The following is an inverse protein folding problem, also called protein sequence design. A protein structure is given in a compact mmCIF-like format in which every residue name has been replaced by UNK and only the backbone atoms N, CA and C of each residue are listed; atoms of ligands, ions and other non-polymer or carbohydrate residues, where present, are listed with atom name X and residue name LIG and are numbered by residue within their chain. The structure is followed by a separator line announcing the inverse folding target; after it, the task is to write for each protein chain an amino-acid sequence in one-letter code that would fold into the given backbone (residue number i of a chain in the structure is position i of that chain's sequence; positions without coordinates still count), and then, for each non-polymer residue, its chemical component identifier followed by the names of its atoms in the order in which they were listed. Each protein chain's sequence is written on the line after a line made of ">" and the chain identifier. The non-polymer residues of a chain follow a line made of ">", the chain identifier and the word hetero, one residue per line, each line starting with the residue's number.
data_IF_923233502533
#
_entry.id   IF_923233502533
#
_cell.length_a   1.000
_cell.length_b   1.000
_cell.length_c   1.000
_cell.angle_alpha   90.00
_cell.angle_beta   90.00
_cell.angle_gamma   90.00
#
_symmetry.space_group_name_H-M   'P 1'
#
loop_
_entity.id
_entity.type
_entity.pdbx_description
1 polymer ?
#
# COMPACT_ATOMS: atom_id res chain seq x y z
N UNK A 1 13.04 29.34 0.46
CA UNK A 1 11.79 29.05 0.05
C UNK A 1 11.48 30.44 0.95
N UNK A 2 11.59 31.86 0.90
CA UNK A 2 11.58 32.76 1.52
C UNK A 2 10.01 33.39 1.97
N UNK A 3 9.05 32.63 2.12
CA UNK A 3 7.40 32.50 2.83
C UNK A 3 8.00 32.32 4.29
N UNK A 4 7.54 33.42 5.43
CA UNK A 4 7.34 33.39 6.37
C UNK A 4 6.98 32.07 7.21
N UNK A 5 6.07 30.93 6.50
CA UNK A 5 5.38 29.74 7.16
C UNK A 5 6.25 28.93 6.82
N UNK A 6 7.52 29.05 5.43
CA UNK A 6 7.87 27.74 5.73
C UNK A 6 9.46 28.08 6.27
N UNK A 7 10.00 29.25 6.74
CA UNK A 7 11.10 29.61 6.95
C UNK A 7 11.87 28.76 8.35
N UNK A 8 11.00 28.32 9.21
CA UNK A 8 11.90 26.94 10.12
C UNK A 8 11.45 25.24 9.49
N UNK A 9 10.82 24.86 8.26
CA UNK A 9 11.22 23.95 7.58
C UNK A 9 12.23 23.84 7.17
N UNK A 10 12.72 22.76 6.73
CA UNK A 10 14.38 22.20 6.04
C UNK A 10 13.96 20.93 4.95
N UNK A 11 14.63 21.38 3.56
CA UNK A 11 14.51 20.42 2.91
C UNK A 11 15.66 19.02 3.64
N UNK A 12 15.39 17.96 2.71
CA UNK A 12 16.15 16.62 3.29
C UNK A 12 16.91 16.20 1.84
N UNK A 13 18.42 16.58 1.63
CA UNK A 13 19.20 16.42 0.48
C UNK A 13 19.97 15.13 0.58
N UNK A 14 20.02 14.56 -0.46
CA UNK A 14 21.07 13.47 -0.57
C UNK A 14 22.00 13.46 -2.01
N UNK A 15 23.47 14.03 -1.63
CA UNK A 15 24.09 14.18 -2.96
C UNK A 15 23.47 15.39 -3.37
N UNK A 16 23.22 15.55 -4.67
CA UNK A 16 22.89 16.08 -5.72
C UNK A 16 21.12 16.67 -5.36
N UNK A 17 20.81 15.50 -4.47
CA UNK A 17 19.03 15.57 -4.77
C UNK A 17 18.21 16.18 -3.80
N UNK A 18 17.25 16.91 -3.72
CA UNK A 18 16.36 17.16 -3.13
C UNK A 18 14.95 16.07 -2.80
N UNK A 19 15.09 15.36 -1.92
CA UNK A 19 14.42 14.68 -1.31
C UNK A 19 12.86 15.04 -1.09
N UNK A 20 11.64 14.62 -1.84
CA UNK A 20 10.26 14.50 -1.49
C UNK A 20 9.91 13.35 -0.35
N UNK A 21 8.98 13.95 0.25
CA UNK A 21 8.31 12.75 1.14
C UNK A 21 7.00 12.11 0.49
N UNK A 22 6.40 11.25 -0.12
CA UNK A 22 5.07 11.17 -0.21
C UNK A 22 4.18 11.47 1.00
N UNK A 23 3.22 12.24 0.70
CA UNK A 23 2.46 12.84 1.92
C UNK A 23 1.43 13.59 1.49
N UNK A 24 0.43 13.84 1.92
CA UNK A 24 -1.05 14.91 1.68
C UNK A 24 -1.11 15.54 2.80
N UNK A 25 -0.61 16.41 3.24
CA UNK A 25 -0.07 17.78 4.72
C UNK A 25 0.66 16.82 5.81
N UNK A 26 1.03 16.10 5.77
CA UNK A 26 2.35 15.77 7.36
C UNK A 26 3.62 16.09 6.84
N UNK A 27 4.45 16.90 7.55
CA UNK A 27 5.35 17.39 7.08
C UNK A 27 6.61 16.66 8.83
N UNK A 28 6.12 16.46 9.76
CA UNK A 28 6.39 16.73 11.32
C UNK A 28 7.31 15.40 10.95
N UNK A 29 8.73 15.44 11.01
CA UNK A 29 9.75 14.52 11.16
C UNK A 29 10.00 14.61 12.52
N UNK A 30 10.38 13.22 12.49
CA UNK A 30 11.38 12.81 14.32
C UNK A 30 12.32 12.31 13.98
N UNK A 31 13.29 13.56 14.14
CA UNK A 31 14.76 13.24 14.32
C UNK A 31 15.53 12.10 15.28
N UNK A 32 16.73 11.99 15.19
CA UNK A 32 17.39 11.26 16.51
C UNK A 32 18.67 11.79 16.42
N UNK A 33 19.50 11.41 17.47
CA UNK A 33 21.13 11.53 17.41
C UNK A 33 21.33 11.33 16.37
N UNK A 34 21.81 10.41 15.73
CA UNK A 34 22.07 10.25 14.12
C UNK A 34 20.99 9.89 13.09
N UNK A 35 21.75 10.48 11.77
CA UNK A 35 20.85 10.26 10.39
C UNK A 35 20.53 9.10 10.75
N UNK A 36 20.94 8.57 11.03
CA UNK A 36 20.51 6.33 10.55
C UNK A 36 19.27 6.37 11.61
N UNK A 37 19.06 6.82 12.45
CA UNK A 37 18.13 6.82 13.61
C UNK A 37 16.84 6.91 13.40
N UNK A 38 16.75 8.31 12.40
CA UNK A 38 15.33 8.40 11.81
C UNK A 38 15.39 8.30 10.06
N UNK A 39 16.55 8.31 9.16
CA UNK A 39 16.19 8.03 7.79
C UNK A 39 17.04 6.54 7.58
N UNK A 40 16.25 5.93 6.86
CA UNK A 40 17.14 4.68 6.44
C UNK A 40 16.63 3.99 4.78
N UNK A 41 17.98 4.13 4.29
CA UNK A 41 17.31 3.40 2.78
C UNK A 41 16.55 2.14 2.90
N UNK A 42 15.65 2.29 1.46
CA UNK A 42 14.13 1.33 0.79
C UNK A 42 15.42 0.33 0.49
N UNK A 43 15.71 -1.07 0.74
CA UNK A 43 16.30 -2.38 0.53
C UNK A 43 15.58 -2.20 -1.07
N UNK A 44 16.86 -2.34 -2.04
CA UNK A 44 16.31 -2.78 -3.42
C UNK A 44 15.09 -4.15 -3.75
N UNK A 45 15.41 -5.09 -2.64
CA UNK A 45 14.65 -6.25 -2.51
C UNK A 45 13.29 -6.02 -2.40
N UNK A 46 13.31 -4.83 -1.60
CA UNK A 46 11.49 -4.37 -1.37
C UNK A 46 10.86 -4.43 -2.43
N UNK A 47 11.59 -3.25 -4.05
CA UNK A 47 10.57 -3.41 -5.15
C UNK A 47 9.82 -5.34 -5.16
N UNK A 48 10.58 -5.94 -5.49
CA UNK A 48 10.02 -7.79 -5.51
C UNK A 48 8.63 -8.39 -4.78
N UNK A 49 8.51 -7.65 -3.78
CA UNK A 49 7.41 -7.40 -2.75
C UNK A 49 6.04 -6.26 -2.82
N UNK A 50 6.46 -5.68 -4.11
CA UNK A 50 5.43 -4.76 -4.79
C UNK A 50 4.43 -5.08 -5.69
N UNK A 51 3.05 -4.97 -5.62
CA UNK A 51 2.15 -5.60 -5.96
C UNK A 51 0.70 -4.67 -6.34
N UNK A 52 -0.13 -4.62 -7.55
CA UNK A 52 -1.08 -4.36 -7.48
C UNK A 52 -2.39 -5.43 -7.45
N UNK A 53 -3.68 -4.94 -6.44
CA UNK A 53 -4.82 -6.08 -6.55
C UNK A 53 -5.76 -5.33 -7.53
N UNK A 54 -6.17 -6.04 -8.38
CA UNK A 54 -7.29 -5.56 -9.48
C UNK A 54 -8.47 -6.64 -9.65
N UNK A 55 -9.62 -5.73 -10.17
CA UNK A 55 -10.85 -5.95 -10.63
C UNK A 55 -11.27 -5.70 -11.73
N UNK A 56 -11.66 -6.47 -12.62
CA UNK A 56 -13.02 -5.85 -13.65
C UNK A 56 -13.97 -5.94 -13.66
N UNK A 57 -14.49 -5.08 -14.06
CA UNK A 57 -16.07 -4.73 -14.23
C UNK A 57 -16.53 -3.89 -15.60
N UNK A 58 -17.29 -4.42 -16.10
CA UNK A 58 -18.02 -3.40 -17.21
C UNK A 58 -16.83 -2.69 -18.19
N UNK A 59 -15.50 -3.90 -18.60
CA UNK A 59 -14.81 -3.57 -19.36
C UNK A 59 -13.71 -2.50 -19.21
N UNK A 60 -13.71 -2.01 -17.42
CA UNK A 60 -12.85 -1.29 -16.81
C UNK A 60 -12.09 -2.15 -15.94
N UNK A 61 -10.86 -1.93 -16.00
CA UNK A 61 -9.91 -2.40 -14.54
C UNK A 61 -9.95 -1.59 -13.42
N UNK A 62 -10.10 -1.89 -12.61
CA UNK A 62 -10.30 -1.22 -10.69
C UNK A 62 -9.51 -1.80 -9.70
N UNK A 63 -8.39 -1.04 -9.04
CA UNK A 63 -7.40 -1.44 -8.63
C UNK A 63 -8.34 -0.99 -6.94
N UNK A 64 -7.59 -1.84 -5.98
CA UNK A 64 -7.43 -1.87 -4.88
C UNK A 64 -6.45 -0.26 -3.90
N UNK A 65 -7.16 0.32 -3.51
CA UNK A 65 -6.72 1.67 -3.04
C UNK A 65 -6.70 2.00 -1.45
N UNK A 66 -5.46 2.41 -0.80
CA UNK A 66 -5.43 2.52 0.90
C UNK A 66 -5.45 3.95 0.79
N UNK A 67 -6.32 4.76 1.00
CA UNK A 67 -6.14 6.59 1.01
C UNK A 67 -6.57 6.99 2.03
N UNK A 68 -5.69 7.65 3.12
CA UNK A 68 -6.64 8.61 3.87
C UNK A 68 -7.33 7.71 5.16
N UNK A 69 -6.73 6.40 5.08
CA UNK A 69 -6.83 5.29 6.42
C UNK A 69 -8.24 4.57 6.06
N UNK A 70 -8.77 4.65 4.45
CA UNK A 70 -9.97 4.17 4.13
C UNK A 70 -9.75 2.78 2.90
N UNK A 71 -9.97 1.79 2.76
CA UNK A 71 -9.76 1.21 1.63
C UNK A 71 -10.57 1.24 0.45
N UNK A 72 -10.47 1.74 -0.50
CA UNK A 72 -11.99 1.38 -1.45
C UNK A 72 -11.59 1.27 -3.08
N UNK A 73 -11.81 0.64 -4.23
CA UNK A 73 -11.76 0.25 -5.34
C UNK A 73 -11.66 1.66 -5.97
N UNK A 74 -10.86 1.95 -7.01
CA UNK A 74 -10.27 2.93 -7.62
C UNK A 74 -10.20 2.71 -9.00
N UNK A 75 -10.78 3.21 -10.10
CA UNK A 75 -10.64 3.15 -11.17
C UNK A 75 -8.95 2.74 -11.70
N UNK A 76 -8.53 2.29 -12.80
CA UNK A 76 -6.95 2.36 -12.85
C UNK A 76 -6.65 3.05 -13.10
N UNK A 77 -5.37 3.61 -12.97
CA UNK A 77 -4.78 5.21 -13.67
C UNK A 77 -4.71 4.68 -15.25
N UNK A 78 -4.72 5.29 -16.39
CA UNK A 78 -4.28 5.19 -18.20
C UNK A 78 -2.97 5.89 -17.85
N UNK A 79 -2.69 6.61 -16.85
CA UNK A 79 -0.72 7.13 -17.00
C UNK A 79 -0.43 7.20 -15.73
N UNK A 80 1.38 6.74 -15.99
CA UNK A 80 2.14 7.09 -14.52
C UNK A 80 2.10 8.37 -13.71
N UNK A 81 2.71 8.25 -12.43
CA UNK A 81 2.43 9.64 -11.92
C UNK A 81 1.76 10.08 -11.12
N UNK A 82 0.36 8.96 -10.87
CA UNK A 82 -0.86 9.76 -10.15
C UNK A 82 -0.83 9.29 -8.79
N UNK A 83 -1.51 9.75 -7.89
CA UNK A 83 -1.56 9.20 -6.47
C UNK A 83 -2.51 7.86 -5.94
N UNK A 84 -3.13 7.83 -7.33
CA UNK A 84 -3.85 6.53 -7.57
C UNK A 84 -2.68 5.40 -8.09
N UNK A 85 -2.12 5.61 -8.35
CA UNK A 85 -0.78 4.76 -8.62
C UNK A 85 0.00 4.54 -7.26
N UNK A 86 0.32 5.50 -6.19
CA UNK A 86 0.62 4.95 -5.20
C UNK A 86 -0.08 4.51 -4.00
N UNK A 87 -1.62 5.07 -3.84
CA UNK A 87 -2.00 4.60 -2.87
C UNK A 87 -2.67 2.63 -3.26
N UNK A 88 -2.56 2.63 -4.46
CA UNK A 88 -3.06 1.42 -5.27
C UNK A 88 -1.73 0.18 -5.39
N UNK A 89 -0.59 0.79 -4.74
CA UNK A 89 0.85 -0.01 -4.80
C UNK A 89 0.66 -0.49 -3.40
N UNK A 90 0.83 -2.03 -3.49
CA UNK A 90 1.71 -2.11 -1.90
C UNK A 90 2.55 -3.41 -1.87
N UNK A 91 3.40 -3.08 -0.52
CA UNK A 91 4.25 -3.72 -0.36
C UNK A 91 3.46 -5.36 0.42
N UNK A 92 3.94 -6.49 -0.37
CA UNK A 92 3.39 -7.65 0.39
C UNK A 92 4.14 -8.54 0.97
N UNK A 93 4.44 -8.60 1.76
CA UNK A 93 5.21 -9.59 2.92
C UNK A 93 5.22 -10.45 3.47
N UNK A 94 5.50 -11.92 3.65
CA UNK A 94 5.12 -13.06 4.28
C UNK A 94 6.07 -12.93 6.07
N UNK A 95 5.33 -13.50 6.51
CA UNK A 95 6.04 -13.41 8.17
C UNK A 95 6.68 -13.77 8.46
N UNK A 96 7.26 -15.05 7.86
CA UNK A 96 8.45 -15.74 7.17
C UNK A 96 9.46 -15.22 5.79
N UNK A 97 10.47 -14.54 6.24
CA UNK A 97 11.35 -13.29 5.28
C UNK A 97 12.03 -14.66 4.44
N UNK A 98 12.11 -15.98 4.40
CA UNK A 98 13.03 -16.88 4.23
C UNK A 98 12.13 -17.81 2.38
N UNK A 99 10.72 -17.48 3.00
CA UNK A 99 10.03 -17.72 1.89
C UNK A 99 10.18 -16.47 0.55
N UNK A 100 10.52 -15.08 0.55
CA UNK A 100 10.73 -14.48 -0.85
C UNK A 100 12.12 -14.56 -1.32
N UNK A 101 12.82 -15.36 -1.09
CA UNK A 101 13.79 -15.37 -2.33
C UNK A 101 14.03 -15.96 -3.70
N UNK A 102 13.52 -14.24 -4.72
CA UNK A 102 13.85 -15.06 -5.84
C UNK A 102 12.65 -14.66 -7.29
N UNK A 103 11.27 -14.19 -6.72
CA UNK A 103 10.48 -14.28 -7.72
C UNK A 103 9.29 -12.66 -7.80
N UNK A 104 9.72 -12.33 -8.50
CA UNK A 104 8.63 -10.70 -9.58
C UNK A 104 7.53 -11.75 -9.40
N UNK A 105 6.44 -11.78 -8.82
CA UNK A 105 5.15 -12.52 -9.47
C UNK A 105 4.68 -13.21 -9.39
N UNK A 106 5.46 -14.09 -8.21
CA UNK A 106 5.33 -15.59 -7.70
C UNK A 106 3.53 -15.20 -7.11
N UNK A 107 2.73 -16.24 -7.67
CA UNK A 107 1.50 -16.08 -6.74
C UNK A 107 1.36 -16.51 -5.36
N UNK A 108 1.39 -15.28 -4.31
CA UNK A 108 1.67 -15.47 -2.90
C UNK A 108 0.18 -16.46 -2.91
N UNK A 109 0.10 -18.03 -2.98
CA UNK A 109 -0.88 -18.64 -2.89
C UNK A 109 -0.39 -19.80 -1.27
N UNK A 110 -1.66 -19.37 -0.45
CA UNK A 110 -1.59 -19.87 1.07
C UNK A 110 -0.23 -19.89 2.06
N UNK A 111 0.30 -18.16 1.73
CA UNK A 111 0.91 -17.71 2.38
C UNK A 111 -0.18 -16.44 3.39
N UNK A 112 0.17 -16.69 4.89
CA UNK A 112 0.35 -15.66 5.86
C UNK A 112 1.00 -14.39 5.55
N UNK A 113 0.89 -13.27 5.38
CA UNK A 113 1.14 -11.82 4.79
C UNK A 113 0.76 -10.85 5.79
N UNK A 114 1.63 -9.81 5.45
CA UNK A 114 1.24 -8.39 6.31
C UNK A 114 1.14 -7.42 4.57
N UNK A 115 0.18 -6.49 4.16
CA UNK A 115 -0.14 -6.14 2.95
C UNK A 115 0.20 -4.14 3.95
N UNK A 116 1.46 -3.67 3.06
CA UNK A 116 2.00 -2.41 3.59
C UNK A 116 1.61 -1.71 2.31
N UNK A 117 0.76 -0.48 2.83
CA UNK A 117 0.76 0.81 1.89
C UNK A 117 1.90 1.53 1.20
N UNK A 118 2.34 1.56 0.18
CA UNK A 118 3.85 1.62 -0.16
C UNK A 118 3.90 3.17 -0.29
N UNK A 119 3.24 4.13 -0.01
CA UNK A 119 3.07 5.53 0.46
C UNK A 119 3.32 5.44 2.46
N UNK A 120 3.17 4.26 2.93
CA UNK A 120 2.92 4.40 4.65
C UNK A 120 3.64 3.14 4.83
N UNK A 121 5.31 3.49 4.96
CA UNK A 121 6.11 2.61 4.99
C UNK A 121 6.24 2.19 6.42
N UNK A 122 6.40 0.95 6.74
CA UNK A 122 6.10 0.21 8.75
C UNK A 122 4.75 0.36 8.88
N UNK A 123 3.57 1.21 8.11
CA UNK A 123 2.04 0.66 8.57
C UNK A 123 1.75 -0.13 7.72
N UNK A 124 0.81 -1.32 8.38
CA UNK A 124 0.12 -2.23 7.81
C UNK A 124 -1.72 -2.35 7.57
N UNK A 125 -1.91 -2.95 7.09
CA UNK A 125 -3.92 -2.89 7.01
C UNK A 125 -3.88 -4.41 7.81
N UNK A 126 -4.88 -3.86 8.79
CA UNK A 126 -5.71 -4.82 9.58
C UNK A 126 -6.73 -5.61 9.06
N UNK A 127 -7.06 -6.42 9.83
CA UNK A 127 -8.47 -7.03 9.55
C UNK A 127 -9.61 -6.49 9.69
N UNK A 128 -9.47 -5.24 11.03
CA UNK A 128 -10.58 -4.48 10.81
C UNK A 128 -10.52 -3.20 9.85
N UNK A 129 -9.92 -3.26 8.46
CA UNK A 129 -9.49 -2.84 7.69
C UNK A 129 -9.17 -0.79 7.58
N UNK A 130 -8.25 -1.14 9.00
CA UNK A 130 -7.74 0.08 9.24
C UNK A 130 -6.28 -0.03 9.11
N UNK A 131 -5.60 1.30 9.26
CA UNK A 131 -3.61 0.92 8.84
C UNK A 131 -3.18 1.15 10.83
N UNK A 132 -2.09 0.25 10.98
CA UNK A 132 -1.72 0.58 12.19
C UNK A 132 -0.10 0.40 11.69
N UNK A 133 0.73 0.85 12.63
CA UNK A 133 2.15 0.85 12.96
C UNK A 133 2.29 -0.71 13.98
N UNK A 134 1.29 -0.75 15.03
CA UNK A 134 1.57 -2.05 15.49
C UNK A 134 1.39 -2.98 14.39
N UNK A 135 1.95 -4.18 14.75
CA UNK A 135 1.93 -5.14 14.31
C UNK A 135 1.41 -5.92 14.95
N UNK A 136 0.17 -6.82 14.91
CA UNK A 136 -0.38 -7.89 15.64
C UNK A 136 -0.99 -9.20 14.98
N UNK A 137 -1.54 -9.87 15.68
CA UNK A 137 -1.91 -11.20 15.06
C UNK A 137 -3.30 -10.54 14.42
N UNK A 138 -4.24 -9.86 14.03
CA UNK A 138 -5.05 -8.94 13.50
C UNK A 138 -4.43 -7.83 12.02
N UNK A 139 -2.82 -8.05 11.96
CA UNK A 139 -2.77 -7.78 10.64
C UNK A 139 -2.26 -8.55 9.66
N UNK A 140 -2.41 -9.40 9.56
CA UNK A 140 -2.35 -10.54 8.22
C UNK A 140 -2.94 -11.50 7.72
N UNK A 141 -3.17 -11.06 7.01
CA UNK A 141 -4.11 -11.97 5.70
C UNK A 141 -3.83 -13.18 4.98
N UNK A 142 -4.56 -14.74 4.54
CA UNK A 142 -3.76 -15.35 3.73
C UNK A 142 -4.40 -15.08 2.86
N UNK A 143 -3.61 -15.57 1.03
CA UNK A 143 -3.23 -15.46 0.56
C UNK A 143 -4.42 -16.73 0.08
N UNK A 144 -5.54 -16.75 -0.06
CA UNK A 144 -5.68 -18.45 -1.11
C UNK A 144 -5.77 -18.02 -2.10
N UNK A 145 -6.50 -19.49 -3.02
CA UNK A 145 -6.96 -19.37 -4.36
C UNK A 145 -8.26 -18.30 -4.57
N UNK A 146 -8.20 -18.25 -5.48
CA UNK A 146 -9.83 -16.89 -5.57
C UNK A 146 -10.80 -17.72 -5.54
N UNK A 147 -12.07 -16.88 -4.90
CA UNK A 147 -12.69 -17.84 -4.93
C UNK A 147 -14.05 -17.71 -6.19
N UNK A 148 -13.75 -17.13 -7.19
CA UNK A 148 -14.11 -17.37 -8.10
C UNK A 148 -13.69 -18.30 -9.70
N UNK A 149 -12.64 -19.31 -9.16
CA UNK A 149 -12.09 -20.30 -9.22
C UNK A 149 -11.24 -20.06 -10.47
N UNK A 150 -11.06 -18.65 -10.77
CA UNK A 150 -10.22 -18.37 -12.00
C UNK A 150 -8.82 -18.86 -12.24
N UNK A 151 -8.26 -19.11 -12.69
CA UNK A 151 -6.69 -19.19 -12.44
C UNK A 151 -5.82 -17.70 -12.32
N UNK A 152 -5.29 -17.86 -11.40
CA UNK A 152 -4.28 -16.72 -11.11
C UNK A 152 -5.05 -15.85 -10.26
N UNK A 153 -6.64 -15.74 -9.59
CA UNK A 153 -7.12 -14.73 -8.93
C UNK A 153 -6.81 -15.42 -7.34
N UNK A 154 -7.19 -14.40 -6.37
CA UNK A 154 -6.68 -14.76 -5.13
C UNK A 154 -7.64 -14.21 -4.48
N UNK A 155 -8.12 -14.80 -3.22
CA UNK A 155 -8.88 -13.78 -2.18
C UNK A 155 -8.04 -13.75 -0.70
N UNK A 156 -8.39 -12.11 -0.53
CA UNK A 156 -7.56 -11.97 0.91
C UNK A 156 -8.18 -12.15 1.97
N UNK A 157 -8.21 -13.27 2.43
CA UNK A 157 -8.79 -13.87 3.52
C UNK A 157 -8.23 -13.42 5.18
N UNK A 158 -8.95 -12.94 6.59
CA UNK A 158 -8.83 -12.20 7.41
C UNK A 158 -7.82 -13.57 7.72
N UNK A 159 -6.54 -13.14 8.44
CA UNK A 159 -6.01 -14.41 9.52
C UNK A 159 -6.69 -14.33 10.60
N UNK A 160 -6.91 -13.51 11.83
CA UNK A 160 -7.87 -13.88 12.62
C UNK A 160 -9.25 -14.61 12.69
N UNK A 161 -9.91 -14.85 11.27
CA UNK A 161 -11.08 -14.74 10.85
C UNK A 161 -11.19 -15.76 9.24
N UNK A 162 -10.87 -16.94 9.60
CA UNK A 162 -11.13 -17.92 8.65
C UNK A 162 -12.70 -18.16 7.76
N UNK A 163 -12.85 -18.02 6.56
CA UNK A 163 -13.77 -18.13 5.72
C UNK A 163 -14.38 -16.14 5.81
N UNK A 164 -13.80 -15.85 6.02
CA UNK A 164 -13.77 -14.09 6.00
C UNK A 164 -12.85 -12.97 4.97
N UNK A 165 -14.11 -13.07 3.92
CA UNK A 165 -12.65 -12.12 2.80
C UNK A 165 -12.60 -10.54 2.50
N UNK A 166 -12.04 -10.18 2.11
CA UNK A 166 -12.35 -8.63 1.59
C UNK A 166 -12.84 -8.70 0.36
N UNK A 167 -14.03 -8.11 0.15
CA UNK A 167 -14.86 -8.08 -0.62
C UNK A 167 -15.04 -6.48 -1.22
N UNK A 168 -15.45 -6.14 -2.93
CA UNK A 168 -15.02 -4.94 -3.12
C UNK A 168 -17.20 -3.84 -3.43
N UNK A 169 -17.81 -4.84 -3.11
CA UNK A 169 -19.46 -4.75 -3.01
C UNK A 169 -19.78 -5.65 -4.27
N UNK A 170 -21.30 -5.49 -4.34
CA UNK A 170 -22.16 -5.93 -5.77
C UNK A 170 -21.53 -5.11 -6.59
N UNK A 171 -21.70 -3.49 -6.86
CA UNK A 171 -21.69 -2.78 -7.61
C UNK A 171 -20.22 -2.06 -8.09
N UNK A 172 -19.39 -2.14 -9.03
CA UNK A 172 -18.38 -1.90 -8.93
C UNK A 172 -17.97 -0.39 -9.29
N UNK A 173 -17.84 0.16 -8.68
CA UNK A 173 -17.71 1.94 -8.92
C UNK A 173 -16.00 2.27 -8.58
N UNK A 174 -15.95 3.92 -8.38
CA UNK A 174 -14.93 4.23 -8.16
C UNK A 174 -15.40 4.95 -6.96
N UNK A 175 -14.60 4.45 -5.36
CA UNK A 175 -14.79 4.86 -4.42
C UNK A 175 -15.47 3.94 -3.72
N UNK A 176 -15.90 2.62 -4.13
CA UNK A 176 -16.47 2.17 -3.70
C UNK A 176 -15.66 1.03 -2.36
N UNK A 177 -16.36 1.28 -1.07
CA UNK A 177 -15.28 0.96 0.15
C UNK A 177 -15.37 -0.74 0.31
N UNK A 178 -14.27 -0.92 0.71
CA UNK A 178 -13.62 -2.37 0.72
C UNK A 178 -14.32 -3.04 1.92
N UNK A 179 -14.86 -3.80 1.86
CA UNK A 179 -15.48 -4.55 3.31
C UNK A 179 -15.22 -5.76 3.47
N UNK A 180 -15.61 -6.51 4.73
CA UNK A 180 -15.21 -8.01 4.99
C UNK A 180 -17.13 -8.59 4.64
N UNK A 181 -16.68 -9.89 4.07
CA UNK A 181 -17.79 -10.72 4.42
C UNK A 181 -17.46 -12.42 4.46
N UNK A 182 -18.23 -13.05 5.27
CA UNK A 182 -17.75 -14.27 5.51
C UNK A 182 -18.85 -15.35 5.01
N UNK A 183 -17.76 -16.59 4.53
CA UNK A 183 -18.78 -17.86 3.50
C UNK A 183 -20.14 -18.10 4.38
N UNK A 184 -20.05 -18.13 5.97
CA UNK A 184 -21.48 -18.70 6.76
C UNK A 184 -22.78 -17.47 6.87
N UNK A 185 -22.26 -16.10 6.43
CA UNK A 185 -23.14 -15.29 6.43
C UNK A 185 -24.36 -15.09 5.01
N UNK A 186 -23.99 -15.85 4.01
CA UNK A 186 -24.43 -14.71 2.65
C UNK A 186 -24.73 -16.56 2.18
N UNK A 187 -25.88 -16.99 2.15
CA UNK A 187 -26.16 -17.68 0.95
C UNK A 187 -25.53 -17.57 -0.34
N UNK A 188 -24.24 -18.32 -1.14
CA UNK A 188 -24.17 -17.42 -2.63
C UNK A 188 -25.22 -17.38 -3.93
N UNK A 189 -26.15 -16.22 -3.61
CA UNK A 189 -26.81 -16.40 -4.80
C UNK A 189 -26.38 -15.65 -5.89
N UNK A 190 -25.88 -16.09 -6.87
CA UNK A 190 -25.56 -16.45 -7.83
C UNK A 190 -23.98 -15.91 -8.34
N UNK A 191 -22.54 -16.56 -7.31
CA UNK A 191 -21.29 -16.33 -7.90
C UNK A 191 -20.80 -14.88 -7.27
N UNK A 192 -21.86 -14.20 -7.27
CA UNK A 192 -21.61 -12.30 -6.95
C UNK A 192 -20.66 -12.46 -5.46
N UNK A 193 -20.42 -12.79 -5.06
CA UNK A 193 -19.82 -13.08 -3.38
C UNK A 193 -18.32 -13.32 -3.74
N UNK A 194 -18.37 -14.53 -4.57
CA UNK A 194 -16.87 -14.73 -4.75
C UNK A 194 -16.20 -13.89 -5.86
N UNK A 195 -16.75 -13.52 -7.01
CA UNK A 195 -16.21 -12.53 -7.74
C UNK A 195 -16.31 -11.30 -6.99
N UNK A 196 -16.60 -10.65 -5.94
CA UNK A 196 -16.03 -9.41 -5.65
C UNK A 196 -14.81 -10.08 -4.36
N UNK A 197 -15.33 -11.24 -3.94
CA UNK A 197 -13.81 -11.16 -3.15
C UNK A 197 -12.53 -12.00 -3.60
N UNK A 198 -12.62 -11.77 -5.20
CA UNK A 198 -11.54 -12.76 -5.94
C UNK A 198 -10.82 -11.60 -6.78
N UNK A 199 -9.49 -11.23 -6.59
CA UNK A 199 -8.80 -10.26 -7.33
C UNK A 199 -7.47 -10.54 -7.99
N UNK A 200 -7.16 -9.89 -9.27
CA UNK A 200 -6.52 -10.51 -9.84
C UNK A 200 -4.77 -9.82 -9.11
N UNK A 201 -4.16 -10.45 -8.73
CA UNK A 201 -2.60 -10.06 -8.56
C UNK A 201 -1.90 -9.27 -9.88
N UNK A 202 -1.75 -7.96 -9.87
CA UNK A 202 -0.78 -7.57 -11.07
C UNK A 202 0.59 -7.04 -10.64
N UNK A 203 1.50 -6.53 -11.91
CA UNK A 203 2.72 -5.94 -11.09
C UNK A 203 2.19 -4.38 -10.93
N UNK A 204 2.97 -3.69 -9.86
CA UNK A 204 3.07 -2.70 -9.31
C UNK A 204 2.95 -1.51 -9.98
N UNK A 205 1.97 -0.34 -9.73
CA UNK A 205 1.57 0.70 -10.24
C UNK A 205 2.92 1.50 -10.00
N UNK A 206 3.88 1.35 -8.89
CA UNK A 206 4.89 2.17 -8.29
C UNK A 206 6.12 1.14 -8.52
N UNK A 207 7.21 1.64 -7.77
CA UNK A 207 8.06 0.98 -7.33
C UNK A 207 9.23 2.02 -7.06
N UNK A 208 10.26 1.50 -6.06
CA UNK A 208 10.66 2.89 -4.93
C UNK A 208 12.08 2.78 -5.85
N UNK A 209 12.14 4.14 -6.41
CA UNK A 209 13.53 4.86 -6.66
C UNK A 209 14.81 4.01 -6.43
N UNK A 210 15.89 3.84 -6.91
CA UNK A 210 16.82 3.49 -6.29
C UNK A 210 17.63 4.81 -5.41
N UNK A 211 17.36 5.57 -4.88
CA UNK A 211 17.32 6.90 -4.04
C UNK A 211 16.17 7.12 -3.70
N UNK A 212 15.64 5.80 -2.48
CA UNK A 212 14.64 6.23 -1.52
C UNK A 212 14.78 5.77 -0.28
N UNK A 213 14.61 6.59 0.46
CA UNK A 213 14.65 6.16 1.89
C UNK A 213 13.39 6.30 2.85
N UNK A 214 13.28 5.36 3.72
CA UNK A 214 12.31 5.89 4.81
C UNK A 214 12.44 6.75 6.19
N UNK A 215 11.90 7.79 6.03
CA UNK A 215 11.78 9.17 7.16
C UNK A 215 11.31 8.83 8.46
N UNK A 216 11.32 8.91 9.75
CA UNK A 216 10.17 8.47 11.13
C UNK A 216 9.70 9.76 10.55
N UNK A 217 8.65 9.96 11.20
CA UNK A 217 8.16 11.65 11.55
C UNK A 217 6.81 10.92 13.10
N UNK A 218 6.56 12.02 13.12
CA UNK A 218 5.73 11.90 14.29
C UNK A 218 4.38 11.24 14.47
N UNK A 219 3.97 11.04 13.41
CA UNK A 219 2.46 10.24 13.40
C UNK A 219 2.84 9.36 12.29
N UNK A 220 3.31 9.20 11.09
CA UNK A 220 3.82 8.32 10.15
C UNK A 220 5.31 8.37 9.79
N UNK A 221 5.85 7.40 9.38
CA UNK A 221 6.80 7.74 8.42
C UNK A 221 6.73 7.98 6.95
N UNK A 222 7.42 8.74 6.43
CA UNK A 222 7.51 9.21 4.96
C UNK A 222 8.65 8.25 4.14
N UNK A 223 7.70 8.61 3.22
CA UNK A 223 8.96 7.76 1.81
C UNK A 223 9.24 8.35 1.04
N UNK A 224 10.47 8.76 1.46
CA UNK A 224 11.04 9.53 0.36
C UNK A 224 11.86 9.58 -0.41
N UNK A 225 11.62 10.20 -1.91
CA UNK A 225 12.54 9.73 -2.86
C UNK A 225 12.57 11.09 -3.93
N UNK A 226 13.71 11.30 -4.84
CA UNK A 226 14.15 12.73 -5.58
C UNK A 226 13.19 13.23 -6.37
N UNK A 227 12.68 14.60 -5.54
CA UNK A 227 11.88 15.37 -6.31
C UNK A 227 11.49 15.41 -7.72
N UNK A 228 12.09 15.16 -8.51
CA UNK A 228 12.43 15.12 -9.91
C UNK A 228 11.71 13.77 -10.77
N UNK A 229 11.65 12.57 -9.81
CA UNK A 229 10.81 11.83 -9.92
C UNK A 229 9.04 11.74 -9.93
N UNK A 230 8.35 12.44 -8.56
CA UNK A 230 7.70 12.35 -8.79
C UNK A 230 7.17 13.48 -9.85
N UNK A 231 5.40 13.54 -10.31
CA UNK A 231 5.16 13.95 -11.65
C UNK A 231 3.67 14.98 -10.72
N UNK A 232 2.58 14.02 -10.75
CA UNK A 232 1.53 14.83 -10.03
C UNK A 232 0.91 14.00 -8.99
N UNK A 233 1.82 13.33 -8.31
CA UNK A 233 1.51 12.89 -6.89
C UNK A 233 1.57 13.72 -5.54
N UNK A 234 0.99 13.57 -4.66
CA UNK A 234 0.59 14.70 -3.68
C UNK A 234 2.61 14.25 -2.89
N UNK A 235 3.06 15.31 -2.63
CA UNK A 235 4.08 15.19 -1.84
C UNK A 235 4.39 16.41 -1.09
N UNK A 236 5.84 15.63 0.10
CA UNK A 236 5.92 17.35 0.97
C UNK A 236 7.57 17.46 0.70
N UNK A 237 8.09 18.33 0.41
CA UNK A 237 9.33 18.75 0.60
C UNK A 237 10.49 18.97 1.31
N UNK A 238 9.42 20.71 2.54
CA UNK A 238 10.01 20.69 3.57
C UNK A 238 9.12 20.34 4.85
N UNK A 239 10.62 19.89 5.71
CA UNK A 239 10.05 18.79 7.34
C UNK A 239 9.84 20.18 7.99
N UNK A 240 9.16 19.60 9.32
CA UNK A 240 9.47 20.35 10.44
C UNK A 240 10.41 19.27 11.40
N UNK A 241 11.56 19.86 11.44
CA UNK A 241 12.81 18.88 12.46
C UNK A 241 12.78 18.89 13.53
N UNK A 242 12.01 19.61 14.23
CA UNK A 242 12.01 20.25 15.69
C UNK A 242 10.44 19.68 15.84
N UNK A 243 9.78 19.07 15.19
CA UNK A 243 8.70 18.52 15.51
C UNK A 243 8.12 17.74 17.25
#
# INVERSE_FOLDING_TARGET
>A
DDQPEYASLQAILFGPFVLAGLSSGDWDAKTGSDVSDWITAVPSSHNSQLMTFTQESSGRTFVLSSSNGSLTMQERPAVDGTDTAVHATFRVHPQDAAMLHGTYGATLKDTSVQIEPFDMPGTVITNNLTLSAQKSAGSFFNIVPGLDGKPNSVSLELGTKPGCFLVSGADYSAGAKIQVSCKSSVQSIGGILEQAASFAQAAPLRQYHPVSFVAKGVKRNFLLEPFYSLRDEFYTVYFNLAA
#
